data_IF_349750778422
#
_entry.id   IF_349750778422
#
_cell.length_a   1.000
_cell.length_b   1.000
_cell.length_c   1.000
_cell.angle_alpha   90.00
_cell.angle_beta   90.00
_cell.angle_gamma   90.00
#
_symmetry.space_group_name_H-M   'P 1'
#
loop_
_entity.id
_entity.type
_entity.pdbx_description
1 polymer ?
#
# COMPACT_ATOMS: atom_id res chain seq x y z
N UNK A 1 -15.81 -5.26 2.34
CA UNK A 1 -15.73 -5.43 0.77
C UNK A 1 -16.21 -6.73 0.58
N UNK A 2 -17.14 -6.46 -0.94
CA UNK A 2 -17.89 -7.41 -1.33
C UNK A 2 -16.95 -8.44 -1.10
N UNK A 3 -16.98 -9.96 -0.96
CA UNK A 3 -16.59 -11.09 -0.80
C UNK A 3 -16.67 -11.66 -2.71
N UNK A 4 -16.15 -12.24 -2.69
CA UNK A 4 -16.53 -12.80 -4.34
C UNK A 4 -17.90 -13.45 -4.55
N UNK A 5 -18.66 -14.46 -3.65
CA UNK A 5 -19.94 -14.80 -3.72
C UNK A 5 -20.96 -13.99 -3.60
N UNK A 6 -20.38 -12.76 -2.71
CA UNK A 6 -21.67 -11.47 -2.66
C UNK A 6 -21.33 -10.62 -4.26
N UNK A 7 -20.22 -10.76 -4.92
CA UNK A 7 -20.10 -10.10 -6.05
C UNK A 7 -20.73 -10.62 -6.96
N UNK A 8 -20.65 -12.39 -7.16
CA UNK A 8 -21.11 -12.76 -8.23
C UNK A 8 -23.13 -13.03 -8.03
N UNK A 9 -23.57 -12.94 -6.94
CA UNK A 9 -25.12 -12.99 -6.53
C UNK A 9 -25.04 -11.38 -7.37
N UNK A 10 -24.61 -10.24 -6.52
CA UNK A 10 -25.01 -8.97 -6.83
C UNK A 10 -24.95 -8.89 -8.90
N UNK A 11 -24.08 -9.64 -9.51
CA UNK A 11 -23.93 -9.35 -10.38
C UNK A 11 -25.03 -10.46 -11.61
N UNK A 12 -25.87 -11.23 -10.74
CA UNK A 12 -26.46 -11.88 -11.47
C UNK A 12 -27.73 -11.21 -11.32
N UNK A 13 -28.40 -10.77 -10.48
CA UNK A 13 -29.34 -10.02 -9.38
C UNK A 13 -29.50 -8.56 -11.21
N UNK A 14 -28.28 -7.82 -10.88
CA UNK A 14 -28.07 -6.88 -12.11
C UNK A 14 -28.20 -7.25 -13.32
N UNK A 15 -27.82 -8.40 -14.28
CA UNK A 15 -27.92 -9.48 -15.28
C UNK A 15 -29.60 -9.46 -15.43
N UNK A 16 -29.98 -9.86 -14.48
CA UNK A 16 -31.74 -10.40 -14.36
C UNK A 16 -32.23 -8.93 -14.69
N UNK A 17 -31.93 -8.44 -13.47
CA UNK A 17 -32.63 -6.35 -14.01
C UNK A 17 -32.36 -6.08 -14.92
N UNK A 18 -31.41 -5.75 -15.69
CA UNK A 18 -30.82 -5.66 -17.00
C UNK A 18 -31.58 -6.29 -18.37
N UNK A 19 -31.53 -7.53 -18.12
CA UNK A 19 -31.97 -8.05 -19.24
C UNK A 19 -33.78 -8.28 -19.35
N UNK A 20 -34.29 -8.02 -18.21
CA UNK A 20 -35.85 -7.29 -17.93
C UNK A 20 -36.08 -5.85 -18.47
N UNK A 21 -35.27 -4.98 -18.73
CA UNK A 21 -35.29 -3.58 -19.12
C UNK A 21 -35.58 -3.73 -20.55
N UNK A 22 -36.85 -2.99 -21.24
CA UNK A 22 -37.10 -2.88 -22.55
C UNK A 22 -35.96 -2.03 -24.06
N UNK A 23 -34.95 -1.71 -23.05
CA UNK A 23 -34.08 -0.26 -23.53
C UNK A 23 -33.18 -0.97 -24.33
N UNK A 24 -32.70 -0.93 -25.82
CA UNK A 24 -32.57 -1.66 -26.69
C UNK A 24 -30.62 -1.20 -26.58
N UNK A 25 -30.14 -0.11 -25.75
CA UNK A 25 -28.72 0.77 -26.03
C UNK A 25 -28.50 -0.25 -24.79
N UNK A 26 -29.21 -0.45 -23.93
CA UNK A 26 -28.91 -1.64 -22.57
C UNK A 26 -28.21 -3.07 -23.16
N UNK A 27 -28.38 -3.49 -24.57
CA UNK A 27 -28.37 -4.96 -24.42
C UNK A 27 -27.08 -5.36 -24.92
N UNK A 28 -26.10 -3.91 -25.77
CA UNK A 28 -25.11 -3.86 -25.96
C UNK A 28 -24.10 -4.06 -24.92
N UNK A 29 -24.63 -3.29 -23.66
CA UNK A 29 -23.40 -2.99 -22.79
C UNK A 29 -23.22 -4.04 -21.96
N UNK A 30 -24.04 -5.09 -22.06
CA UNK A 30 -23.81 -6.21 -21.09
C UNK A 30 -23.10 -7.43 -21.95
N UNK A 31 -23.44 -7.39 -22.92
CA UNK A 31 -22.48 -8.47 -24.09
C UNK A 31 -21.57 -8.02 -24.10
N UNK A 32 -20.83 -6.58 -23.78
CA UNK A 32 -19.73 -5.88 -24.01
C UNK A 32 -19.22 -6.47 -22.56
N UNK A 33 -19.93 -6.30 -21.60
CA UNK A 33 -19.54 -6.55 -20.76
C UNK A 33 -19.14 -8.27 -20.49
N UNK A 34 -20.11 -8.75 -20.43
CA UNK A 34 -19.80 -10.53 -20.57
C UNK A 34 -18.88 -10.82 -21.05
N UNK A 35 -18.54 -9.88 -22.36
CA UNK A 35 -17.48 -10.99 -23.28
C UNK A 35 -16.13 -9.84 -22.80
N UNK A 36 -15.91 -8.75 -22.35
CA UNK A 36 -14.46 -7.99 -22.46
C UNK A 36 -14.02 -7.63 -20.73
N UNK A 37 -14.96 -7.85 -19.82
CA UNK A 37 -14.58 -7.56 -18.48
C UNK A 37 -14.82 -8.91 -17.74
N UNK A 38 -15.82 -9.24 -17.61
CA UNK A 38 -16.15 -10.57 -16.94
C UNK A 38 -15.26 -11.87 -17.00
N UNK A 39 -14.29 -12.20 -18.12
CA UNK A 39 -13.32 -13.16 -17.85
C UNK A 39 -12.36 -12.47 -17.49
N UNK A 40 -12.24 -11.22 -17.28
CA UNK A 40 -11.18 -10.54 -16.87
C UNK A 40 -11.45 -10.12 -15.44
N UNK A 41 -12.25 -10.42 -14.53
CA UNK A 41 -12.66 -9.87 -13.09
C UNK A 41 -11.65 -9.60 -12.42
N UNK A 42 -10.71 -11.02 -12.53
CA UNK A 42 -9.78 -11.11 -11.64
C UNK A 42 -8.70 -9.72 -11.62
N UNK A 43 -9.12 -8.87 -12.71
CA UNK A 43 -7.88 -8.06 -12.96
C UNK A 43 -8.07 -6.66 -12.67
N UNK A 44 -9.97 -6.40 -12.19
CA UNK A 44 -10.50 -4.99 -12.51
C UNK A 44 -11.53 -5.46 -11.34
N UNK A 45 -12.18 -6.49 -11.25
CA UNK A 45 -13.25 -6.36 -9.94
C UNK A 45 -12.49 -6.35 -8.20
N UNK A 46 -12.41 -5.78 -7.25
CA UNK A 46 -11.71 -5.67 -6.12
C UNK A 46 -12.64 -6.94 -5.62
N UNK A 47 -13.32 -7.13 -5.36
CA UNK A 47 -13.55 -8.82 -5.12
C UNK A 47 -12.94 -10.25 -5.54
N UNK A 48 -12.90 -10.00 -6.84
CA UNK A 48 -12.00 -10.97 -7.53
C UNK A 48 -10.43 -10.76 -7.58
N UNK A 49 -10.07 -9.55 -7.54
CA UNK A 49 -8.21 -9.13 -7.50
C UNK A 49 -7.55 -9.96 -6.37
N UNK A 50 -6.53 -10.72 -6.60
CA UNK A 50 -5.40 -10.82 -5.54
C UNK A 50 -4.05 -10.01 -5.85
N UNK A 51 -3.80 -9.48 -4.60
CA UNK A 51 -2.88 -8.55 -4.53
C UNK A 51 -2.84 -7.03 -5.77
N UNK A 52 -3.21 -6.22 -5.12
CA UNK A 52 -3.44 -4.60 -5.47
C UNK A 52 -2.82 -3.94 -4.84
N UNK A 53 -1.25 -3.33 -5.11
CA UNK A 53 -0.59 -2.59 -4.20
C UNK A 53 -1.77 -0.93 -4.01
N UNK A 54 -2.94 -0.99 -4.11
CA UNK A 54 -3.51 0.15 -3.99
C UNK A 54 -3.86 1.05 -5.07
N UNK A 55 -3.53 0.45 -6.15
CA UNK A 55 -4.05 0.83 -7.44
C UNK A 55 -4.91 0.67 -7.82
N UNK A 56 -5.90 1.37 -7.69
CA UNK A 56 -7.19 1.40 -7.80
C UNK A 56 -8.40 1.81 -8.93
N UNK A 57 -7.28 2.63 -9.32
CA UNK A 57 -7.79 3.89 -10.83
C UNK A 57 -6.80 4.09 -12.13
N UNK A 58 -7.34 4.19 -12.62
CA UNK A 58 -6.30 4.83 -14.09
C UNK A 58 -6.14 6.14 -13.67
N UNK A 59 -6.72 7.05 -12.58
CA UNK A 59 -6.35 8.23 -12.34
C UNK A 59 -5.49 8.64 -11.73
N UNK A 60 -4.85 7.51 -10.48
CA UNK A 60 -3.77 7.56 -10.14
C UNK A 60 -2.43 7.32 -11.24
N UNK A 61 -2.45 6.13 -12.21
CA UNK A 61 -1.27 5.97 -13.21
C UNK A 61 -1.19 7.69 -13.86
N UNK A 62 -2.70 8.02 -14.14
CA UNK A 62 -2.88 9.43 -14.96
C UNK A 62 -2.15 10.23 -14.66
N UNK A 63 -2.24 10.73 -13.21
CA UNK A 63 -1.69 12.06 -12.20
C UNK A 63 -0.17 11.44 -11.98
N UNK A 64 -0.01 10.27 -11.74
CA UNK A 64 1.43 9.73 -11.51
C UNK A 64 2.44 10.26 -13.02
N UNK A 65 1.59 9.99 -13.94
CA UNK A 65 2.15 10.21 -15.67
C UNK A 65 2.31 11.81 -15.68
N UNK A 66 1.66 12.31 -15.32
CA UNK A 66 1.35 14.45 -15.42
C UNK A 66 2.52 14.94 -14.69
N UNK A 67 2.47 14.23 -13.32
CA UNK A 67 3.70 14.20 -12.38
C UNK A 67 4.93 14.34 -13.07
N UNK A 68 5.03 12.85 -13.58
CA UNK A 68 6.64 12.59 -14.16
C UNK A 68 7.28 13.38 -15.33
N UNK A 69 5.94 13.95 -16.02
CA UNK A 69 6.06 15.27 -17.67
C UNK A 69 6.58 16.33 -16.71
N UNK A 70 5.70 17.25 -15.74
CA UNK A 70 5.47 18.25 -15.58
C UNK A 70 6.80 18.51 -14.25
N UNK A 71 6.60 17.82 -13.52
CA UNK A 71 8.06 18.00 -12.30
C UNK A 71 9.23 17.37 -12.56
N UNK A 72 9.03 16.32 -12.95
CA UNK A 72 10.47 15.67 -12.79
C UNK A 72 10.94 16.21 -14.55
N UNK A 73 10.38 16.10 -15.73
CA UNK A 73 10.84 15.69 -16.90
C UNK A 73 10.60 17.44 -17.37
N UNK A 74 10.13 18.11 -17.00
CA UNK A 74 9.53 19.32 -17.34
C UNK A 74 9.37 19.61 -18.50
N UNK A 75 8.28 18.83 -19.26
CA UNK A 75 7.82 18.59 -20.17
C UNK A 75 8.63 18.70 -20.97
N UNK A 76 9.43 18.25 -21.24
CA UNK A 76 10.72 17.75 -22.71
C UNK A 76 10.21 16.50 -23.11
N UNK A 77 9.89 16.36 -24.48
CA UNK A 77 9.37 15.59 -25.21
C UNK A 77 10.01 14.44 -25.90
N UNK A 78 11.80 14.82 -25.78
CA UNK A 78 12.56 13.22 -25.79
C UNK A 78 13.70 13.94 -25.37
N UNK A 79 13.80 12.50 -24.28
CA UNK A 79 14.79 12.23 -23.43
C UNK A 79 15.39 11.22 -24.21
N UNK A 80 16.84 10.61 -24.66
CA UNK A 80 17.49 9.82 -24.44
C UNK A 80 17.20 8.44 -23.30
N UNK A 81 16.91 7.28 -23.69
CA UNK A 81 16.81 6.45 -22.62
C UNK A 81 17.58 6.62 -21.04
N UNK A 82 19.42 6.79 -21.68
CA UNK A 82 20.01 6.81 -20.40
C UNK A 82 19.66 7.86 -18.68
N UNK A 83 19.18 8.74 -20.21
CA UNK A 83 18.62 10.28 -19.16
C UNK A 83 17.03 9.76 -18.64
N UNK A 84 16.42 9.23 -18.81
CA UNK A 84 15.21 8.97 -18.61
C UNK A 84 15.37 7.47 -17.27
N UNK A 85 17.02 7.01 -17.53
CA UNK A 85 16.41 5.99 -16.90
C UNK A 85 17.33 6.62 -15.36
N UNK A 86 18.21 7.62 -15.30
CA UNK A 86 19.04 8.42 -14.56
C UNK A 86 17.99 9.29 -13.49
N UNK A 87 16.86 10.20 -14.76
CA UNK A 87 15.68 10.39 -13.73
C UNK A 87 14.86 9.47 -12.76
N UNK A 88 14.34 8.77 -13.30
CA UNK A 88 13.49 7.92 -12.81
C UNK A 88 14.65 6.75 -11.37
N UNK A 89 15.92 6.44 -11.69
CA UNK A 89 16.85 5.65 -10.50
C UNK A 89 17.28 7.13 -9.54
N UNK A 90 17.62 8.04 -9.58
CA UNK A 90 18.89 8.76 -9.34
C UNK A 90 17.64 10.11 -8.41
N UNK A 91 16.74 10.22 -9.29
CA UNK A 91 15.40 11.59 -8.56
C UNK A 91 14.21 10.95 -8.42
N UNK A 92 13.10 10.23 -8.91
CA UNK A 92 12.30 10.10 -8.21
C UNK A 92 11.76 9.26 -7.71
N UNK A 93 12.64 8.20 -7.53
CA UNK A 93 12.70 6.65 -7.00
C UNK A 93 13.12 7.28 -5.13
N UNK A 94 13.98 7.73 -4.64
CA UNK A 94 14.51 8.20 -3.69
C UNK A 94 13.51 9.60 -3.20
N UNK A 95 12.77 10.47 -3.82
CA UNK A 95 11.90 11.34 -3.97
C UNK A 95 10.72 11.01 -3.15
N UNK A 96 10.19 9.34 -3.87
CA UNK A 96 8.92 8.83 -3.90
C UNK A 96 9.42 8.03 -2.49
N UNK A 97 10.92 8.08 -1.95
CA UNK A 97 10.93 6.90 -0.71
C UNK A 97 10.74 8.03 0.34
N UNK A 98 11.50 9.39 0.01
CA UNK A 98 11.84 10.12 1.35
C UNK A 98 10.54 9.97 2.45
N UNK A 99 8.47 9.98 1.89
CA UNK A 99 7.74 9.60 2.57
C UNK A 99 8.09 8.39 3.35
N UNK A 100 8.15 7.22 2.60
CA UNK A 100 8.74 6.10 3.54
C UNK A 100 9.31 6.04 4.83
N UNK A 101 10.63 6.35 4.34
CA UNK A 101 11.81 6.52 5.55
C UNK A 101 11.30 7.64 6.63
N UNK A 102 10.65 8.48 6.01
CA UNK A 102 10.58 9.43 7.33
C UNK A 102 9.09 8.67 8.26
N UNK A 103 8.66 7.84 7.58
CA UNK A 103 7.29 7.27 8.13
C UNK A 103 8.18 6.72 8.93
N UNK A 104 8.94 5.06 8.86
CA UNK A 104 9.07 4.15 9.08
C UNK A 104 10.34 4.36 10.04
N UNK A 105 11.17 5.54 9.95
CA UNK A 105 12.17 6.16 11.23
C UNK A 105 11.28 6.88 12.33
N UNK A 106 10.08 6.61 12.69
CA UNK A 106 9.29 7.59 13.18
C UNK A 106 9.30 9.17 13.33
N UNK A 107 9.78 9.82 12.36
CA UNK A 107 9.79 11.01 12.22
C UNK A 107 8.82 11.68 11.91
N UNK A 108 7.60 11.04 11.11
CA UNK A 108 6.71 11.21 10.58
C UNK A 108 5.62 10.12 10.73
N UNK A 109 4.64 10.75 11.24
CA UNK A 109 3.46 9.66 11.37
C UNK A 109 2.67 9.00 10.05
N UNK A 110 2.64 7.90 10.27
CA UNK A 110 1.84 6.80 9.05
C UNK A 110 0.64 7.35 8.51
N UNK A 111 0.51 8.47 7.00
CA UNK A 111 -0.92 8.99 6.67
C UNK A 111 -1.77 7.87 6.44
N UNK A 112 -2.74 7.60 7.16
CA UNK A 112 -3.76 6.32 6.62
C UNK A 112 -4.39 7.27 5.47
N UNK A 113 -4.98 6.45 4.16
CA UNK A 113 -5.59 6.86 3.66
C UNK A 113 -7.54 6.53 4.10
N UNK A 114 -8.64 6.92 3.21
CA UNK A 114 -10.23 6.89 3.80
C UNK A 114 -9.80 5.31 4.43
N UNK A 115 -9.43 4.62 3.64
CA UNK A 115 -9.84 2.88 3.82
C UNK A 115 -9.08 2.14 4.38
N UNK A 116 -7.82 2.89 4.97
CA UNK A 116 -6.73 2.35 5.93
C UNK A 116 -7.10 3.10 7.59
N UNK A 117 -8.14 4.53 7.14
CA UNK A 117 -8.41 5.11 8.46
C UNK A 117 -9.54 4.34 9.00
N UNK A 118 -10.61 3.74 8.55
CA UNK A 118 -11.46 3.14 8.25
C UNK A 118 -11.60 1.85 9.06
N UNK A 119 -10.43 1.27 8.52
CA UNK A 119 -9.86 -0.05 9.07
C UNK A 119 -9.58 0.27 10.45
N UNK A 120 -8.94 0.97 10.82
CA UNK A 120 -8.25 1.19 11.93
C UNK A 120 -9.05 1.79 13.03
N UNK A 121 -10.24 2.40 12.64
CA UNK A 121 -11.33 2.91 13.46
C UNK A 121 -12.11 1.86 14.05
N UNK A 122 -12.24 1.01 13.28
CA UNK A 122 -12.91 -0.87 13.53
C UNK A 122 -12.10 -1.29 14.63
N UNK A 123 -10.83 -1.56 14.44
CA UNK A 123 -10.00 -2.04 15.72
C UNK A 123 -10.22 -1.38 16.88
N UNK A 124 -10.00 -0.12 16.78
CA UNK A 124 -10.28 0.99 17.48
C UNK A 124 -11.38 0.74 18.49
N UNK A 125 -12.52 0.58 18.51
CA UNK A 125 -14.10 0.79 18.73
C UNK A 125 -14.20 0.01 19.90
N UNK A 126 -13.11 -1.19 20.29
CA UNK A 126 -13.14 -1.98 21.19
C UNK A 126 -12.39 -1.16 22.43
N UNK A 127 -12.84 -1.52 23.45
CA UNK A 127 -12.22 -1.18 24.90
C UNK A 127 -10.78 -2.08 25.13
N UNK A 128 -9.87 -1.59 26.02
CA UNK A 128 -9.31 -2.45 25.86
C UNK A 128 -9.09 -3.77 26.47
N UNK A 129 -10.26 -4.54 27.41
CA UNK A 129 -10.79 -5.71 27.31
C UNK A 129 -11.47 -6.44 26.82
N UNK A 130 -11.93 -5.62 25.78
CA UNK A 130 -12.41 -6.53 24.49
C UNK A 130 -11.92 -6.96 23.33
N UNK A 131 -10.60 -6.20 23.77
CA UNK A 131 -9.63 -6.31 22.44
C UNK A 131 -8.81 -7.19 22.90
N UNK A 132 -8.08 -7.33 24.21
CA UNK A 132 -7.35 -8.27 24.24
C UNK A 132 -7.75 -9.50 24.52
N UNK A 133 -9.36 -9.50 25.01
CA UNK A 133 -10.11 -11.39 24.36
C UNK A 133 -10.17 -11.77 23.17
N UNK A 134 -10.05 -10.88 22.04
CA UNK A 134 -10.49 -10.99 20.50
C UNK A 134 -9.18 -11.41 20.22
N UNK A 135 -8.12 -11.36 20.97
CA UNK A 135 -6.49 -11.72 20.47
C UNK A 135 -6.11 -13.11 21.32
N UNK A 136 -5.42 -13.86 20.73
CA UNK A 136 -5.05 -15.24 21.67
C UNK A 136 -3.55 -15.46 21.09
N UNK A 137 -2.55 -15.38 21.36
CA UNK A 137 -0.93 -14.94 21.13
C UNK A 137 -0.37 -16.87 21.05
N UNK A 138 -0.52 -17.33 20.44
CA UNK A 138 0.47 -18.75 19.76
C UNK A 138 1.64 -19.06 19.59
N UNK A 139 2.58 -18.66 19.86
CA UNK A 139 4.08 -18.62 19.62
C UNK A 139 4.69 -17.87 18.48
N UNK A 140 4.55 -18.19 17.88
CA UNK A 140 4.94 -17.60 16.22
C UNK A 140 3.73 -16.94 15.89
N UNK A 141 2.44 -17.18 15.95
CA UNK A 141 1.24 -16.49 15.76
C UNK A 141 0.59 -15.86 16.28
N UNK A 142 -0.86 -15.33 15.76
CA UNK A 142 -1.71 -14.85 16.49
C UNK A 142 -2.83 -15.29 15.80
N UNK A 143 -3.78 -15.66 16.49
CA UNK A 143 -5.30 -15.96 16.38
C UNK A 143 -5.67 -14.27 17.17
N UNK A 144 -6.91 -14.24 16.03
CA UNK A 144 -7.78 -13.57 16.02
C UNK A 144 -9.32 -13.54 15.89
N UNK A 145 -10.23 -13.36 17.02
CA UNK A 145 -11.52 -13.54 16.84
C UNK A 145 -12.11 -11.96 15.83
N UNK A 146 -12.85 -12.78 14.71
CA UNK A 146 -13.59 -11.67 14.09
C UNK A 146 -14.57 -10.99 14.74
N UNK A 147 -14.26 -9.97 14.90
CA UNK A 147 -15.41 -9.10 15.03
C UNK A 147 -16.20 -8.49 14.41
N UNK A 148 -15.98 -8.83 12.96
CA UNK A 148 -17.89 -8.34 11.62
C UNK A 148 -18.41 -9.81 11.43
N UNK A 149 -17.96 -10.61 11.24
CA UNK A 149 -18.56 -12.11 11.05
C UNK A 149 -18.59 -12.90 12.35
N UNK A 150 -19.84 -13.63 12.84
CA UNK A 150 -19.73 -14.38 13.82
C UNK A 150 -18.81 -15.86 13.43
N UNK A 151 -17.98 -16.67 14.28
CA UNK A 151 -17.54 -17.91 14.30
C UNK A 151 -16.17 -17.79 13.51
N UNK A 152 -15.84 -16.31 13.12
CA UNK A 152 -14.49 -16.63 11.67
C UNK A 152 -13.41 -16.44 12.91
N UNK A 153 -12.39 -17.17 12.61
CA UNK A 153 -10.95 -16.73 13.55
C UNK A 153 -10.26 -16.95 12.32
N UNK A 154 -9.03 -14.99 12.56
CA UNK A 154 -8.14 -15.03 11.63
C UNK A 154 -6.83 -15.62 12.06
N UNK A 155 -6.09 -16.02 11.20
CA UNK A 155 -4.32 -16.37 11.77
C UNK A 155 -3.44 -15.02 11.37
N UNK A 156 -2.54 -14.80 12.07
CA UNK A 156 -1.66 -13.62 11.27
C UNK A 156 -0.32 -14.42 11.74
N UNK A 157 0.88 -14.36 11.00
CA UNK A 157 2.24 -14.74 10.85
C UNK A 157 2.77 -13.54 11.02
N UNK A 158 3.81 -13.42 12.33
CA UNK A 158 4.88 -12.38 12.16
C UNK A 158 6.27 -12.59 12.43
N UNK A 159 7.03 -11.95 11.98
CA UNK A 159 8.50 -12.37 11.75
C UNK A 159 8.86 -11.50 13.25
N UNK A 160 9.30 -12.24 14.37
CA UNK A 160 9.73 -11.81 16.04
C UNK A 160 10.86 -11.04 15.75
N UNK A 161 12.05 -11.35 14.62
CA UNK A 161 13.03 -10.53 15.15
C UNK A 161 12.98 -9.16 13.73
N UNK A 162 12.22 -8.96 12.92
CA UNK A 162 12.09 -8.12 12.70
C UNK A 162 10.70 -6.92 13.18
N UNK A 163 10.44 -7.47 14.25
CA UNK A 163 9.18 -6.82 14.90
C UNK A 163 7.74 -6.42 13.60
N UNK A 164 7.68 -7.63 12.85
CA UNK A 164 6.58 -7.34 11.74
C UNK A 164 5.85 -8.00 11.01
N UNK A 165 4.35 -7.72 11.41
CA UNK A 165 3.48 -8.35 10.84
C UNK A 165 3.56 -9.13 9.20
N UNK A 166 3.62 -10.24 8.74
CA UNK A 166 3.97 -10.74 7.52
C UNK A 166 2.50 -11.24 6.85
N UNK A 167 1.42 -12.13 6.71
CA UNK A 167 0.17 -12.44 6.68
C UNK A 167 -0.55 -12.30 7.44
N UNK A 168 -2.01 -12.40 6.86
CA UNK A 168 -3.26 -12.32 7.52
C UNK A 168 -3.87 -13.08 6.71
N UNK A 169 -4.94 -14.28 7.34
CA UNK A 169 -5.64 -14.77 6.55
C UNK A 169 -7.24 -14.61 6.05
N UNK A 170 -7.01 -13.43 6.37
CA UNK A 170 -8.62 -12.07 5.94
C UNK A 170 -8.62 -12.17 4.85
N UNK A 171 -9.08 -11.85 4.28
CA UNK A 171 -10.12 -11.59 2.61
C UNK A 171 -9.41 -10.36 2.27
N UNK A 172 -9.87 -9.35 3.23
CA UNK A 172 -8.80 -7.64 3.04
C UNK A 172 -7.48 -7.58 2.97
N UNK A 173 -7.05 -9.20 4.25
CA UNK A 173 -5.19 -8.92 3.58
C UNK A 173 -5.22 -9.27 2.31
N UNK A 174 -5.95 -10.35 1.69
CA UNK A 174 -5.10 -10.84 1.10
C UNK A 174 -5.79 -10.39 -0.59
N UNK A 175 -6.28 -9.53 -0.61
CA UNK A 175 -7.22 -8.78 -1.49
C UNK A 175 -6.05 -7.70 -1.80
N UNK A 176 -5.63 -6.75 -0.78
CA UNK A 176 -4.84 -5.18 -0.60
C UNK A 176 -3.29 -5.88 -0.55
N UNK A 177 -2.93 -6.71 -0.07
CA UNK A 177 -1.80 -7.07 0.71
C UNK A 177 -1.01 -5.80 1.20
N UNK A 178 -2.04 -5.92 2.14
CA UNK A 178 -1.62 -4.15 3.38
C UNK A 178 -2.62 -4.68 4.59
N UNK A 179 -2.43 -3.76 5.80
CA UNK A 179 -3.08 -3.82 6.63
C UNK A 179 -3.67 -3.68 6.64
N UNK A 180 -4.70 -4.77 7.43
CA UNK A 180 -6.09 -5.25 7.28
C UNK A 180 -6.60 -4.77 8.44
N UNK A 181 -7.99 -4.31 9.60
CA UNK A 181 -8.44 -4.40 10.79
C UNK A 181 -8.04 -5.28 11.80
N UNK A 182 -7.28 -6.60 11.51
CA UNK A 182 -6.86 -7.79 12.12
C UNK A 182 -5.53 -7.22 12.67
N UNK A 183 -5.27 -6.89 11.46
CA UNK A 183 -3.39 -6.24 11.95
C UNK A 183 -3.31 -5.27 12.61
N UNK A 184 -4.22 -4.55 12.15
CA UNK A 184 -4.72 -2.92 13.74
C UNK A 184 -4.84 -3.63 14.78
N UNK A 185 -5.51 -4.57 15.03
CA UNK A 185 -6.02 -4.64 16.40
C UNK A 185 -5.09 -5.35 17.40
N UNK A 186 -4.22 -6.04 16.49
CA UNK A 186 -2.94 -7.28 16.97
C UNK A 186 -1.85 -5.84 16.79
N UNK A 187 -1.38 -4.89 16.42
CA UNK A 187 -0.36 -3.62 16.72
C UNK A 187 -1.10 -3.46 18.23
N UNK A 188 -2.44 -2.93 18.54
CA UNK A 188 -2.80 -2.18 19.35
C UNK A 188 -2.44 -3.50 20.43
N UNK A 189 -2.68 -4.32 20.50
CA UNK A 189 -2.83 -5.61 21.83
C UNK A 189 -1.20 -5.95 22.10
N UNK A 190 -0.46 -6.27 21.19
CA UNK A 190 0.63 -7.35 21.11
C UNK A 190 1.92 -6.32 20.91
N UNK A 191 1.61 -4.80 20.35
CA UNK A 191 2.55 -3.93 19.80
C UNK A 191 3.75 -4.50 19.24
N UNK A 192 3.42 -5.29 18.32
CA UNK A 192 4.06 -6.25 16.83
C UNK A 192 4.12 -4.92 15.82
N UNK A 193 4.76 -4.69 15.29
CA UNK A 193 4.76 -3.77 14.12
C UNK A 193 3.55 -4.26 12.42
N UNK A 194 3.12 -2.96 12.67
CA UNK A 194 2.26 -3.63 11.14
C UNK A 194 3.58 -3.54 9.54
N UNK A 195 2.65 -4.74 8.78
CA UNK A 195 3.46 -4.71 7.58
C UNK A 195 4.15 -3.56 6.90
N UNK A 196 5.17 -3.48 7.24
CA UNK A 196 6.06 -2.23 6.14
C UNK A 196 6.39 -3.29 4.77
N UNK A 197 5.52 -2.23 3.68
CA UNK A 197 5.93 -2.87 2.47
C UNK A 197 7.38 -3.09 2.28
N UNK A 198 7.98 -4.80 2.26
CA UNK A 198 8.95 -5.22 2.46
C UNK A 198 9.59 -4.96 1.07
N UNK A 199 8.78 -4.08 -0.25
CA UNK A 199 8.98 -4.14 -1.82
C UNK A 199 10.54 -3.20 -1.56
N UNK A 200 10.61 -2.67 -0.78
CA UNK A 200 12.10 -1.53 -0.62
C UNK A 200 12.88 -1.51 0.15
N UNK A 201 12.83 -2.30 1.39
CA UNK A 201 14.34 -2.73 1.96
C UNK A 201 15.44 -2.82 1.08
N UNK A 202 16.06 -3.12 0.55
CA UNK A 202 17.23 -3.28 -0.29
C UNK A 202 17.39 -1.34 -0.75
N UNK A 203 16.07 -0.68 -1.30
CA UNK A 203 16.47 0.59 -1.70
C UNK A 203 16.20 1.41 -0.41
N UNK A 204 16.30 0.94 0.99
CA UNK A 204 16.22 2.08 1.31
C UNK A 204 17.14 2.03 2.07
N UNK A 205 17.90 1.01 2.27
CA UNK A 205 19.24 0.77 2.63
C UNK A 205 20.45 1.59 1.44
N UNK A 206 20.05 1.24 -0.09
CA UNK A 206 20.98 1.92 -0.33
C UNK A 206 20.80 3.87 -0.81
N UNK A 207 19.24 4.32 -0.40
CA UNK A 207 19.04 5.46 0.09
C UNK A 207 19.80 6.12 0.93
N UNK A 208 19.76 5.65 2.04
CA UNK A 208 20.49 5.93 3.55
C UNK A 208 22.24 5.63 3.32
N UNK A 209 22.62 4.68 2.43
CA UNK A 209 23.80 5.21 2.61
C UNK A 209 24.32 6.37 1.03
N UNK A 210 23.85 6.44 0.57
CA UNK A 210 23.91 7.78 0.07
C UNK A 210 23.52 8.77 0.57
N UNK A 211 22.62 8.99 1.44
CA UNK A 211 22.32 10.45 1.86
C UNK A 211 23.50 10.28 2.88
N UNK A 212 24.14 9.09 3.54
CA UNK A 212 25.38 8.77 4.83
C UNK A 212 26.86 9.88 3.98
N UNK A 213 26.68 9.67 2.46
CA UNK A 213 28.01 9.32 1.28
C UNK A 213 27.96 11.01 0.81
N UNK A 214 26.85 11.37 0.93
CA UNK A 214 26.21 13.34 0.19
C UNK A 214 26.54 13.79 1.91
N UNK A 215 26.36 13.53 2.95
CA UNK A 215 26.63 14.27 4.10
C UNK A 215 28.32 14.03 4.53
N UNK A 216 28.72 13.05 4.49
CA UNK A 216 30.28 13.10 4.75
C UNK A 216 30.85 13.64 3.27
N UNK A 217 30.22 13.75 2.09
CA UNK A 217 31.05 14.67 1.49
C UNK A 217 30.57 16.11 1.82
N UNK A 218 29.58 16.59 2.03
CA UNK A 218 29.53 18.05 2.32
C UNK A 218 30.05 18.53 3.78
N UNK A 219 30.76 17.65 4.54
CA UNK A 219 31.16 17.86 5.96
C UNK A 219 32.12 18.05 5.57
N UNK A 220 33.22 17.58 4.55
CA UNK A 220 34.57 17.29 3.77
C UNK A 220 34.32 18.48 3.41
N UNK A 221 33.59 19.17 2.52
CA UNK A 221 33.72 20.45 1.36
C UNK A 221 33.84 21.52 3.11
N UNK A 222 33.06 21.74 3.99
CA UNK A 222 33.29 22.82 4.53
C UNK A 222 34.50 22.42 5.79
N UNK A 223 35.24 21.92 5.61
CA UNK A 223 36.12 21.41 6.69
C UNK A 223 37.01 21.87 6.25
N UNK A 224 37.36 21.98 4.67
CA UNK A 224 38.31 22.11 3.60
C UNK A 224 37.92 23.57 3.20
N UNK A 225 36.97 24.55 3.16
CA UNK A 225 36.54 25.63 3.18
C UNK A 225 37.42 26.22 4.84
N UNK A 226 36.90 25.57 5.64
CA UNK A 226 37.26 26.25 6.83
C UNK A 226 38.74 26.11 7.04
N UNK A 227 39.76 25.70 6.83
CA UNK A 227 40.94 25.35 6.84
C UNK A 227 41.69 26.35 5.53
N UNK A 228 41.16 26.31 4.32
CA UNK A 228 41.42 27.55 3.73
C UNK A 228 41.18 28.86 3.92
N UNK A 229 40.26 29.74 4.48
CA UNK A 229 39.78 30.65 5.77
C UNK A 229 40.94 30.87 6.77
N UNK A 230 41.00 30.29 7.33
CA UNK A 230 42.21 29.18 8.55
C UNK A 230 43.64 29.76 7.99
N UNK A 231 44.02 30.11 6.73
CA UNK A 231 45.66 29.66 6.35
C UNK A 231 45.58 31.17 4.90
N UNK A 232 44.15 31.80 5.34
CA UNK A 232 44.67 33.10 4.14
C UNK A 232 44.34 33.99 5.73
N UNK A 233 44.11 33.91 6.81
CA UNK A 233 43.84 35.38 7.73
C UNK A 233 45.23 35.27 8.73
#
# INVERSE_FOLDING_TARGET
TRDPEEFDLAFDEFEIWYRESEDWETQELLDYVEVNYLPKKEKWSKAWRKGNYNIDTNNYIETWHRHLKEVYMMNIKKQRLDVFMYLLWDIVLPDMMQGHIRTTSGVQQRRLNNAGRSRNEKAMSFNDIEAEALVNVQGSSVEVLSFTTDDKTYKIDFDLQRNNMLLCTCMDFVINKASCKQKYLVNRVVSIGLPEKDAHLPMIEYTMHRNEEQVANATRIREEERQEVLQNS
#
